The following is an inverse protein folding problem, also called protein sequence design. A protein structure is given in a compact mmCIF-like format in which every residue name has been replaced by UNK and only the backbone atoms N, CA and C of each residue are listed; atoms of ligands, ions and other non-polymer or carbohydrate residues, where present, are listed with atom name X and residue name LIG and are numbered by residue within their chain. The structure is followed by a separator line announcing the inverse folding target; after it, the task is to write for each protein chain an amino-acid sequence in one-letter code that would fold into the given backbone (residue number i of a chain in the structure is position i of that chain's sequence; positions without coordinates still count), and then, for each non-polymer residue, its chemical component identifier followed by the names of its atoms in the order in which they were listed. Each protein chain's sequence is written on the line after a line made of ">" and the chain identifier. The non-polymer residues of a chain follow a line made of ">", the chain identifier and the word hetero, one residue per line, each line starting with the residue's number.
data_IF_968314949502
#
_entry.id   IF_968314949502
#
_cell.length_a   1.000
_cell.length_b   1.000
_cell.length_c   1.000
_cell.angle_alpha   90.00
_cell.angle_beta   90.00
_cell.angle_gamma   90.00
#
_symmetry.space_group_name_H-M   'P 1'
#
loop_
_entity.id
_entity.type
_entity.pdbx_description
1 polymer ?
#
# COMPACT_ATOMS: atom_id res chain seq x y z
N UNK A 1 5.66 30.34 12.25
CA UNK A 1 5.06 29.37 11.51
C UNK A 1 5.51 28.01 12.08
N UNK A 2 4.24 27.18 12.37
CA UNK A 2 4.71 26.04 13.14
C UNK A 2 3.93 25.29 12.72
N UNK A 3 4.38 23.97 11.25
CA UNK A 3 3.47 23.11 11.20
C UNK A 3 3.43 22.10 12.04
N UNK A 4 1.81 21.48 12.52
CA UNK A 4 1.65 20.56 13.26
C UNK A 4 1.59 19.19 12.38
N UNK A 5 3.02 18.89 12.59
CA UNK A 5 3.19 17.18 11.91
C UNK A 5 1.48 16.46 12.70
N UNK A 6 0.70 15.84 11.68
CA UNK A 6 -0.43 15.32 12.28
C UNK A 6 0.41 14.31 13.26
N UNK A 7 -0.49 14.26 14.46
CA UNK A 7 -0.58 13.17 15.64
C UNK A 7 -1.00 12.05 15.21
N UNK A 8 -0.79 11.28 14.69
CA UNK A 8 -1.02 9.87 14.44
C UNK A 8 -1.36 9.57 15.77
N UNK A 9 -2.57 9.47 16.25
CA UNK A 9 -3.42 8.99 17.70
C UNK A 9 -3.29 7.27 17.13
N UNK A 10 -2.13 7.20 17.67
CA UNK A 10 -1.87 5.25 17.65
C UNK A 10 -2.67 4.63 18.56
N UNK A 11 -4.19 5.18 18.44
CA UNK A 11 -4.88 3.86 18.68
C UNK A 11 -4.98 3.20 17.74
N UNK A 12 -4.68 2.44 16.61
CA UNK A 12 -4.59 1.57 16.22
C UNK A 12 -4.20 0.79 17.33
N UNK A 13 -5.52 0.05 17.74
CA UNK A 13 -6.35 -0.87 18.70
C UNK A 13 -5.86 -2.14 17.95
N UNK A 14 -4.93 -3.08 18.53
CA UNK A 14 -4.16 -4.08 17.86
C UNK A 14 -5.03 -4.84 17.65
N UNK A 15 -6.12 -4.87 16.55
CA UNK A 15 -6.91 -5.57 15.12
C UNK A 15 -5.52 -6.57 14.90
N UNK A 16 -5.79 -7.75 15.41
CA UNK A 16 -4.58 -8.93 14.92
C UNK A 16 -5.03 -9.14 13.29
N UNK A 17 -4.19 -8.97 12.34
CA UNK A 17 -4.49 -9.22 11.22
C UNK A 17 -4.47 -10.64 11.09
N UNK A 18 -5.89 -11.37 10.94
CA UNK A 18 -5.66 -12.21 11.05
C UNK A 18 -6.21 -13.31 10.03
N UNK A 19 -6.73 -12.40 9.05
CA UNK A 19 -7.42 -12.62 7.65
C UNK A 19 -7.17 -11.13 6.70
N UNK A 20 -8.02 -12.00 5.80
CA UNK A 20 -7.49 -10.77 4.85
C UNK A 20 -8.61 -9.89 4.67
N UNK A 21 -10.06 -9.71 5.65
CA UNK A 21 -10.88 -9.03 5.65
C UNK A 21 -10.12 -8.15 6.84
N UNK A 22 -9.50 -8.13 7.98
CA UNK A 22 -8.75 -7.48 8.90
C UNK A 22 -7.75 -6.78 8.07
N UNK A 23 -7.12 -7.00 7.28
CA UNK A 23 -6.06 -6.10 5.90
C UNK A 23 -6.91 -5.80 5.38
N UNK A 24 -7.73 -5.99 4.67
CA UNK A 24 -8.67 -5.12 3.66
C UNK A 24 -9.12 -3.81 4.98
N UNK A 25 -10.14 -3.80 5.20
CA UNK A 25 -10.64 -2.81 6.39
C UNK A 25 -9.44 -1.96 7.17
N UNK A 26 -8.69 -2.29 7.68
CA UNK A 26 -6.94 -2.07 8.37
C UNK A 26 -6.99 -0.96 6.65
N UNK A 27 -6.22 -0.96 6.10
CA UNK A 27 -5.77 -0.44 4.64
C UNK A 27 -6.69 0.88 4.53
N UNK A 28 -8.06 0.24 4.07
CA UNK A 28 -9.22 1.06 3.91
C UNK A 28 -9.19 2.25 5.01
N UNK A 29 -9.40 1.96 6.42
CA UNK A 29 -9.45 2.88 7.04
C UNK A 29 -7.88 3.81 7.38
N UNK A 30 -7.09 3.25 6.97
CA UNK A 30 -5.79 4.20 6.90
C UNK A 30 -5.76 5.06 5.83
N UNK A 31 -6.25 4.71 4.58
CA UNK A 31 -6.50 5.65 3.39
C UNK A 31 -7.75 6.65 3.51
N UNK A 32 -8.58 6.52 4.39
CA UNK A 32 -9.42 7.41 5.03
C UNK A 32 -8.69 8.49 6.21
N UNK A 33 -7.98 7.94 6.68
CA UNK A 33 -7.20 8.98 7.59
C UNK A 33 -5.97 9.63 7.13
N UNK A 34 -5.74 9.22 6.04
CA UNK A 34 -4.84 10.13 5.03
C UNK A 34 -4.99 11.08 3.93
N UNK A 35 -6.53 10.83 3.52
CA UNK A 35 -7.35 11.07 2.59
C UNK A 35 -6.76 10.61 1.40
N UNK A 36 -6.45 9.26 1.01
CA UNK A 36 -6.21 8.76 -0.34
C UNK A 36 -7.47 8.13 -0.84
N UNK A 37 -7.64 8.05 -1.69
CA UNK A 37 -8.72 7.04 -2.20
C UNK A 37 -8.10 5.92 -2.39
N UNK A 38 -7.45 5.41 -2.87
CA UNK A 38 -6.66 4.17 -3.13
C UNK A 38 -5.44 3.67 -2.47
N UNK A 39 -5.64 2.27 -2.57
CA UNK A 39 -4.36 1.70 -1.67
C UNK A 39 -3.78 0.56 -2.42
N UNK A 40 -2.86 -0.10 -2.58
CA UNK A 40 -2.29 -1.27 -2.91
C UNK A 40 -0.57 -1.41 -2.52
N UNK A 41 -1.03 -2.45 -1.84
CA UNK A 41 -0.09 -3.41 -1.24
C UNK A 41 0.59 -4.51 -2.35
N UNK A 42 2.17 -4.01 -2.08
CA UNK A 42 2.71 -5.06 -3.15
C UNK A 42 4.15 -5.30 -2.77
N UNK A 43 3.91 -7.27 -2.99
CA UNK A 43 5.42 -7.33 -2.16
C UNK A 43 6.02 -7.62 -3.38
N UNK A 44 7.98 -7.62 -3.16
CA UNK A 44 9.14 -7.15 -3.95
C UNK A 44 9.36 -8.85 -4.26
N UNK A 45 9.60 -9.48 -4.91
CA UNK A 45 10.26 -10.95 -5.21
C UNK A 45 10.86 -10.68 -5.55
N UNK A 46 12.06 -10.64 -5.24
CA UNK A 46 13.80 -10.57 -6.27
C UNK A 46 14.11 -12.14 -6.35
N UNK A 47 13.98 -12.25 -7.58
CA UNK A 47 14.26 -13.57 -8.62
C UNK A 47 15.62 -13.13 -9.11
N UNK A 48 16.72 -13.78 -9.50
CA UNK A 48 17.80 -14.00 -9.74
C UNK A 48 18.08 -13.07 -11.35
N UNK A 49 16.85 -13.15 -12.15
CA UNK A 49 17.00 -12.23 -13.26
C UNK A 49 16.16 -10.91 -13.56
N UNK A 50 15.07 -11.17 -12.40
CA UNK A 50 13.90 -9.64 -12.90
C UNK A 50 13.12 -9.54 -10.92
N UNK A 51 13.16 -8.40 -10.36
CA UNK A 51 12.07 -7.77 -9.57
C UNK A 51 10.69 -7.47 -9.88
N UNK A 52 10.24 -8.94 -9.36
CA UNK A 52 9.04 -9.10 -9.56
C UNK A 52 8.17 -8.20 -8.61
N UNK A 53 6.70 -8.01 -8.66
CA UNK A 53 6.04 -6.98 -8.00
C UNK A 53 4.64 -7.99 -7.96
N UNK A 54 4.50 -8.33 -6.88
CA UNK A 54 3.29 -8.93 -6.39
C UNK A 54 2.09 -8.20 -5.58
N UNK A 55 0.82 -7.96 -6.57
CA UNK A 55 -0.05 -7.47 -5.97
C UNK A 55 -0.69 -8.77 -4.75
N UNK A 56 -0.44 -8.04 -3.38
CA UNK A 56 -0.96 -8.46 -1.90
C UNK A 56 -2.45 -7.99 -1.91
N UNK A 57 -2.83 -7.50 -2.18
CA UNK A 57 -4.11 -6.51 -1.59
C UNK A 57 -4.05 -5.36 -2.50
N UNK A 58 -5.45 -4.69 -3.09
CA UNK A 58 -5.36 -3.76 -3.83
C UNK A 58 -6.93 -3.37 -3.52
N UNK A 59 -7.64 -1.99 -3.49
CA UNK A 59 -9.04 -1.42 -3.80
C UNK A 59 -8.89 -0.85 -4.98
N UNK A 60 -7.58 -0.79 -6.04
CA UNK A 60 -8.29 0.17 -7.42
C UNK A 60 -8.75 -1.08 -8.26
N UNK A 61 -9.58 -0.60 -9.51
CA UNK A 61 -9.70 -0.56 -10.45
C UNK A 61 -9.04 -1.97 -11.35
N UNK A 62 -9.03 -3.04 -11.75
CA UNK A 62 -8.27 -4.15 -12.63
C UNK A 62 -7.82 -3.22 -13.68
N UNK A 63 -8.82 -2.54 -14.36
CA UNK A 63 -8.50 -1.63 -15.79
C UNK A 63 -7.08 -0.18 -15.41
N UNK A 64 -7.16 0.08 -14.24
CA UNK A 64 -6.10 0.88 -13.77
C UNK A 64 -4.99 0.19 -13.24
N UNK A 65 -5.07 -0.65 -13.06
CA UNK A 65 -3.55 -1.42 -12.49
C UNK A 65 -3.08 -2.01 -14.14
N UNK A 66 -3.64 -2.81 -15.09
CA UNK A 66 -3.58 -3.11 -16.59
C UNK A 66 -2.96 -1.70 -16.79
N UNK A 67 -3.57 -0.39 -16.73
CA UNK A 67 -2.99 0.31 -17.40
C UNK A 67 -1.96 1.40 -16.85
N UNK A 68 -1.31 0.99 -15.69
CA UNK A 68 -0.38 1.52 -14.87
C UNK A 68 0.88 0.93 -15.31
N UNK A 69 0.68 -0.91 -15.23
CA UNK A 69 1.18 -1.96 -15.89
C UNK A 69 1.83 -2.55 -14.32
N UNK A 70 2.75 -3.58 -14.32
CA UNK A 70 2.98 -4.25 -13.28
C UNK A 70 4.53 -3.57 -13.27
N UNK A 71 5.39 -3.28 -14.43
CA UNK A 71 6.95 -2.59 -14.54
C UNK A 71 6.96 -1.44 -13.34
N UNK A 72 5.63 -0.30 -13.87
CA UNK A 72 5.54 0.92 -13.18
C UNK A 72 5.60 0.31 -11.44
N UNK A 73 4.97 -0.20 -11.41
CA UNK A 73 4.30 -0.79 -10.24
C UNK A 73 5.69 -1.24 -9.41
N UNK A 74 6.49 -2.21 -10.06
CA UNK A 74 7.80 -2.78 -9.96
C UNK A 74 8.70 -1.36 -9.00
N UNK A 75 8.94 -0.64 -10.38
CA UNK A 75 9.73 0.68 -9.76
C UNK A 75 9.28 1.99 -8.62
N UNK A 76 7.97 1.78 -8.46
CA UNK A 76 7.53 2.39 -7.63
C UNK A 76 7.80 1.98 -6.22
N UNK A 77 8.12 0.79 -5.83
CA UNK A 77 8.24 -0.25 -4.96
C UNK A 77 9.56 -0.36 -4.63
N UNK A 78 10.48 -0.11 -5.73
CA UNK A 78 11.97 -0.35 -5.19
C UNK A 78 12.57 1.11 -5.51
N UNK A 79 11.71 2.28 -5.41
CA UNK A 79 12.11 3.73 -5.30
C UNK A 79 12.80 4.19 -4.34
N UNK A 80 13.45 5.34 -4.36
CA UNK A 80 13.94 5.97 -3.31
C UNK A 80 12.95 6.54 -2.04
N UNK A 81 11.66 6.65 -1.81
CA UNK A 81 10.35 6.95 -1.25
C UNK A 81 10.31 5.77 -0.36
N UNK A 82 10.88 4.34 -0.91
CA UNK A 82 9.95 3.16 -0.09
C UNK A 82 10.82 2.13 0.35
N UNK A 83 12.44 2.59 0.08
CA UNK A 83 13.49 1.75 0.44
C UNK A 83 14.02 2.19 2.16
#
# INVERSE_FOLDING_TARGET
>A
MSSPAAILHSDASGSRLASRGDLTSFFMQLSADIGADSYMLVAMVHDQDRNDARIVSSNWIFDAIELIGKRLIANLALGPLTA
#
